data_IF_056490268982
#
_entry.id   IF_056490268982
#
_cell.length_a   1.000
_cell.length_b   1.000
_cell.length_c   1.000
_cell.angle_alpha   90.00
_cell.angle_beta   90.00
_cell.angle_gamma   90.00
#
_symmetry.space_group_name_H-M   'P 1'
#
loop_
_entity.id
_entity.type
_entity.pdbx_description
1 polymer ?
#
# COMPACT_ATOMS: atom_id res chain seq x y z
N UNK A 1 -6.44 -4.64 10.74
CA UNK A 1 -5.13 -3.51 10.77
C UNK A 1 -5.89 -2.42 10.42
N UNK A 2 -4.45 -1.13 11.33
CA UNK A 2 -4.69 0.10 11.48
C UNK A 2 -4.56 1.17 10.72
N UNK A 3 -4.01 0.68 9.34
CA UNK A 3 -3.74 1.95 8.52
C UNK A 3 -4.87 2.16 7.65
N UNK A 4 -4.77 4.12 7.90
CA UNK A 4 -5.53 4.61 6.72
C UNK A 4 -5.20 4.93 5.43
N UNK A 5 -3.82 4.13 4.95
CA UNK A 5 -3.06 4.30 3.97
C UNK A 5 -2.68 3.35 3.41
N UNK A 6 -2.82 2.87 1.93
CA UNK A 6 -1.64 2.29 1.58
C UNK A 6 -0.57 2.68 0.78
N UNK A 7 0.44 1.99 1.53
CA UNK A 7 1.92 2.39 1.81
C UNK A 7 2.28 0.75 0.54
N UNK A 8 3.69 1.81 0.14
CA UNK A 8 4.70 0.60 -0.36
C UNK A 8 6.26 1.20 -0.64
N UNK A 9 7.42 0.60 -0.34
CA UNK A 9 8.08 1.07 -0.18
C UNK A 9 8.64 0.96 -1.75
N UNK A 10 9.91 2.28 -1.89
CA UNK A 10 10.45 2.77 -2.81
C UNK A 10 11.22 1.54 -3.97
N UNK A 11 11.68 0.91 -3.30
CA UNK A 11 12.56 -0.50 -3.47
C UNK A 11 11.55 -1.52 -4.31
N UNK A 12 10.40 -1.38 -3.91
CA UNK A 12 9.46 -2.55 -4.38
C UNK A 12 8.78 -1.76 -5.79
N UNK A 13 8.80 -0.58 -5.77
CA UNK A 13 8.15 0.58 -6.69
C UNK A 13 9.06 0.32 -7.89
N UNK A 14 10.65 0.95 -7.85
CA UNK A 14 11.50 -0.01 -8.63
C UNK A 14 11.29 -1.19 -9.12
N UNK A 15 10.99 -2.21 -8.60
CA UNK A 15 10.72 -3.40 -9.69
C UNK A 15 9.57 -3.70 -10.36
N UNK A 16 8.90 -3.03 -10.39
CA UNK A 16 7.25 -2.88 -11.41
C UNK A 16 7.97 -1.98 -12.79
N UNK A 17 7.80 -2.39 -13.83
CA UNK A 17 8.44 -1.86 -15.20
C UNK A 17 6.66 -0.93 -15.66
N UNK A 18 7.47 0.24 -16.13
CA UNK A 18 7.04 1.52 -16.31
C UNK A 18 5.36 2.27 -15.40
N UNK A 19 5.72 1.84 -13.75
CA UNK A 19 4.93 2.38 -12.99
C UNK A 19 5.18 3.93 -12.94
N UNK A 20 4.54 4.50 -13.04
CA UNK A 20 4.03 6.28 -12.96
C UNK A 20 4.25 6.48 -11.35
N UNK A 21 5.16 7.71 -11.02
CA UNK A 21 5.48 7.67 -10.06
C UNK A 21 4.92 9.00 -10.06
N UNK A 22 3.96 9.95 -9.29
CA UNK A 22 3.89 11.41 -9.17
C UNK A 22 4.65 12.00 -7.49
N UNK A 23 4.91 13.24 -7.35
CA UNK A 23 5.17 13.86 -6.18
C UNK A 23 3.55 14.20 -5.38
N UNK A 24 3.99 14.52 -4.61
CA UNK A 24 2.54 15.07 -3.57
C UNK A 24 3.05 16.44 -3.92
N UNK A 25 1.94 17.60 -3.75
CA UNK A 25 1.64 18.52 -3.30
C UNK A 25 2.23 18.62 -1.83
N UNK A 26 1.81 18.26 -0.95
CA UNK A 26 2.37 17.89 0.15
C UNK A 26 2.73 16.92 1.03
N UNK A 27 4.30 16.57 1.81
CA UNK A 27 4.08 15.37 2.37
C UNK A 27 3.34 14.88 3.33
N UNK A 28 3.21 13.27 3.11
CA UNK A 28 1.90 12.85 4.03
C UNK A 28 2.70 12.17 5.53
N UNK A 29 2.15 13.01 6.32
CA UNK A 29 3.33 11.41 7.89
C UNK A 29 2.15 10.71 7.91
N UNK A 30 2.76 9.58 7.93
CA UNK A 30 2.12 8.39 8.58
C UNK A 30 2.96 8.62 9.89
N UNK A 31 2.32 8.25 11.04
CA UNK A 31 2.57 7.63 12.44
C UNK A 31 2.66 6.47 12.98
N UNK A 32 3.53 5.80 12.88
CA UNK A 32 3.85 4.16 13.13
C UNK A 32 2.81 3.90 14.83
N UNK A 33 2.94 2.82 15.07
CA UNK A 33 2.51 2.42 16.56
C UNK A 33 3.65 2.55 17.41
N UNK A 34 4.66 2.42 17.12
CA UNK A 34 5.81 2.88 18.19
C UNK A 34 5.78 4.37 18.53
N UNK A 35 5.17 5.34 17.95
CA UNK A 35 5.82 6.48 17.91
C UNK A 35 6.15 7.32 16.46
N UNK A 36 7.02 6.39 15.65
CA UNK A 36 8.10 6.97 14.73
C UNK A 36 7.11 7.75 13.29
N UNK A 37 7.43 8.31 12.34
CA UNK A 37 6.61 8.70 11.62
C UNK A 37 7.57 8.49 10.28
N UNK A 38 6.94 8.18 9.74
CA UNK A 38 7.30 7.63 7.85
C UNK A 38 6.68 8.84 7.05
N UNK A 39 7.84 9.52 6.48
CA UNK A 39 7.58 10.73 5.37
C UNK A 39 7.20 9.67 3.76
N UNK A 40 5.94 10.38 3.19
CA UNK A 40 5.95 10.26 1.85
C UNK A 40 5.64 11.04 1.08
N UNK A 41 6.67 11.46 -0.15
CA UNK A 41 6.44 12.39 -0.78
C UNK A 41 6.00 12.52 -2.61
N UNK A 42 5.70 10.96 -2.12
CA UNK A 42 5.70 10.41 -3.63
C UNK A 42 4.52 9.38 -3.69
N UNK A 43 3.73 9.37 -4.46
CA UNK A 43 2.39 8.19 -4.83
C UNK A 43 2.99 7.52 -6.43
N UNK A 44 2.05 6.31 -6.52
CA UNK A 44 1.76 5.77 -7.57
C UNK A 44 0.68 5.72 -7.59
N UNK A 45 -0.14 5.01 -8.75
CA UNK A 45 -1.87 4.08 -8.77
C UNK A 45 -1.60 2.64 -9.00
N UNK A 46 -1.31 1.94 -8.21
CA UNK A 46 -1.66 0.17 -8.87
C UNK A 46 -2.63 -0.15 -8.55
N UNK A 47 -3.24 -0.95 -9.34
CA UNK A 47 -4.48 -1.99 -9.61
C UNK A 47 -3.72 -3.29 -9.05
N UNK A 48 -4.34 -3.65 -7.75
CA UNK A 48 -4.54 -4.45 -6.92
C UNK A 48 -5.27 -5.72 -7.16
N UNK A 49 -5.21 -7.03 -7.51
CA UNK A 49 -5.78 -7.89 -8.15
C UNK A 49 -6.08 -9.06 -7.11
N UNK A 50 -7.05 -9.45 -6.65
CA UNK A 50 -7.82 -10.24 -5.30
C UNK A 50 -9.04 -11.11 -6.25
N UNK A 51 -8.19 -12.63 -6.42
CA UNK A 51 -9.33 -13.30 -7.44
C UNK A 51 -9.54 -12.76 -8.66
N UNK A 52 -10.90 -12.91 -8.96
CA UNK A 52 -11.34 -12.35 -10.54
C UNK A 52 -11.47 -10.81 -10.38
N UNK A 53 -11.32 -9.89 -9.18
CA UNK A 53 -11.15 -8.07 -9.35
C UNK A 53 -10.69 -7.84 -9.18
N UNK A 54 -10.29 -6.82 -9.37
CA UNK A 54 -9.10 -5.71 -9.68
C UNK A 54 -9.81 -4.28 -9.28
N UNK A 55 -8.73 -3.42 -8.61
CA UNK A 55 -9.03 -2.31 -7.73
C UNK A 55 -7.64 -1.20 -8.32
N UNK A 56 -8.17 -0.22 -8.84
CA UNK A 56 -7.41 0.76 -8.58
C UNK A 56 -6.83 1.82 -7.93
N UNK A 57 -5.66 1.94 -6.83
CA UNK A 57 -5.35 2.11 -5.56
C UNK A 57 -4.44 2.83 -5.30
N UNK A 58 -4.25 4.12 -4.52
CA UNK A 58 -3.10 4.94 -4.51
C UNK A 58 -2.42 4.51 -3.10
N UNK A 59 -0.92 4.54 -3.32
CA UNK A 59 -0.11 3.54 -3.01
C UNK A 59 0.88 5.08 -2.12
N UNK A 60 0.81 5.67 -0.85
CA UNK A 60 2.52 6.23 -0.83
C UNK A 60 3.00 5.63 -0.61
N UNK A 61 4.67 6.31 -1.43
CA UNK A 61 5.88 5.61 -1.71
C UNK A 61 6.95 6.14 -0.19
N UNK A 62 7.31 5.30 0.27
CA UNK A 62 8.33 5.93 1.54
C UNK A 62 10.13 5.31 1.24
N UNK A 63 10.58 5.75 1.88
CA UNK A 63 12.21 5.30 1.60
C UNK A 63 12.32 3.97 2.07
N UNK A 64 11.88 3.68 2.94
CA UNK A 64 12.39 1.82 4.23
C UNK A 64 11.66 2.10 5.01
N UNK A 65 10.96 0.46 5.01
CA UNK A 65 10.29 -0.09 6.30
C UNK A 65 10.88 -1.18 5.88
N UNK A 66 10.28 -2.41 7.50
CA UNK A 66 9.82 -3.64 7.22
C UNK A 66 9.31 -4.74 6.20
N UNK A 67 8.53 -4.00 5.88
CA UNK A 67 7.58 -4.30 4.47
C UNK A 67 7.52 -3.94 3.19
N UNK A 68 7.46 -4.24 2.05
CA UNK A 68 7.55 -4.29 1.07
C UNK A 68 6.20 -3.03 0.29
N UNK A 69 5.15 -3.72 1.00
CA UNK A 69 3.41 -3.12 0.92
C UNK A 69 2.76 -3.21 1.83
N UNK A 70 1.84 -2.25 2.07
CA UNK A 70 1.04 -2.66 3.26
C UNK A 70 -0.25 -1.79 2.69
N UNK A 71 -1.19 -2.80 2.90
CA UNK A 71 -2.74 -2.62 2.15
C UNK A 71 -3.38 -1.87 3.48
N UNK A 72 -3.85 -1.06 3.66
CA UNK A 72 -4.69 -0.10 4.65
C UNK A 72 -6.63 -0.70 4.51
N UNK A 73 -6.87 -0.43 5.75
CA UNK A 73 -8.10 -2.09 6.12
C UNK A 73 -9.24 -1.41 5.19
N UNK A 74 -9.60 -0.11 4.69
CA UNK A 74 -10.28 -0.12 3.64
C UNK A 74 -10.75 -0.99 2.44
N UNK A 75 -9.44 -1.47 2.14
CA UNK A 75 -9.03 -2.14 0.92
C UNK A 75 -9.15 -3.54 1.42
N UNK A 76 -8.93 -3.86 2.87
CA UNK A 76 -9.17 -5.22 3.39
C UNK A 76 -10.88 -5.53 3.73
N UNK A 77 -11.71 -4.25 3.85
CA UNK A 77 -12.83 -4.45 4.11
C UNK A 77 -14.03 -4.79 2.66
N UNK A 78 -13.60 -3.93 1.65
CA UNK A 78 -13.78 -3.79 0.54
C UNK A 78 -13.98 -5.68 0.11
N UNK A 79 -12.51 -6.08 0.47
CA UNK A 79 -12.58 -7.52 0.36
C UNK A 79 -13.43 -8.28 0.86
N UNK A 80 -13.68 -8.09 2.29
CA UNK A 80 -14.90 -8.93 3.08
C UNK A 80 -16.15 -8.75 2.70
N UNK A 81 -16.75 -7.90 2.09
CA UNK A 81 -18.00 -7.41 1.92
C UNK A 81 -18.49 -7.75 0.65
N UNK A 82 -17.17 -8.62 -0.42
CA UNK A 82 -17.39 -9.48 -1.47
C UNK A 82 -17.85 -11.41 -1.12
N UNK A 83 -18.03 -11.34 0.21
CA UNK A 83 -18.17 -12.71 0.40
C UNK A 83 -17.30 -13.79 0.61
N UNK A 84 -16.11 -13.69 0.13
CA UNK A 84 -15.04 -14.40 -0.53
C UNK A 84 -14.45 -14.45 1.21
N UNK A 85 -13.77 -15.73 1.42
CA UNK A 85 -13.36 -16.05 2.65
C UNK A 85 -11.68 -15.45 2.74
N UNK A 86 -11.55 -13.82 3.20
CA UNK A 86 -10.93 -13.12 2.95
C UNK A 86 -10.33 -13.48 4.22
N UNK A 87 -9.49 -14.32 4.20
CA UNK A 87 -8.32 -14.45 5.50
C UNK A 87 -7.42 -13.33 5.25
N UNK A 88 -7.51 -12.24 6.31
CA UNK A 88 -6.35 -11.06 6.07
C UNK A 88 -5.36 -11.80 6.20
N UNK A 89 -4.20 -12.29 5.33
CA UNK A 89 -3.00 -12.53 5.87
C UNK A 89 -2.25 -11.54 5.19
N UNK A 90 -1.05 -10.93 6.36
CA UNK A 90 0.20 -10.14 5.98
C UNK A 90 0.59 -10.32 4.39
N UNK A 91 0.06 -9.76 3.51
CA UNK A 91 0.71 -10.02 2.20
C UNK A 91 2.14 -10.11 1.78
N UNK A 92 2.87 -11.09 2.04
CA UNK A 92 4.36 -11.19 1.79
C UNK A 92 4.62 -11.18 0.15
N UNK A 93 4.75 -9.93 -0.37
CA UNK A 93 5.37 -9.73 -2.14
C UNK A 93 6.93 -10.21 -1.71
N UNK A 94 7.27 -11.58 -1.87
CA UNK A 94 8.45 -11.87 -2.44
C UNK A 94 8.92 -11.96 -3.83
N UNK A 95 10.01 -11.05 -3.49
CA UNK A 95 10.75 -10.89 -5.30
C UNK A 95 11.64 -11.92 -5.52
#
# INVERSE_FOLDING_TARGET
TGSAFNLITQQAVLQIPSIKVEPLDKPVFITLLDGRSLVAKFKCILIVTFGQKSFSQVFYIFEKAIYNVILCNNLVKMLKDTQSDVSVFPVYVRF
#
